data_IF_933617404830
#
_entry.id   IF_933617404830
#
_cell.length_a   1.000
_cell.length_b   1.000
_cell.length_c   1.000
_cell.angle_alpha   90.00
_cell.angle_beta   90.00
_cell.angle_gamma   90.00
#
_symmetry.space_group_name_H-M   'P 1'
#
loop_
_entity.id
_entity.type
_entity.pdbx_description
1 polymer ?
#
# COMPACT_ATOMS: atom_id res chain seq x y z
N UNK A 1 -9.08 -13.67 1.36
CA UNK A 1 -8.01 -13.63 2.23
C UNK A 1 -8.56 -13.92 3.68
N UNK A 2 -8.57 -12.90 4.63
CA UNK A 2 -8.86 -12.40 5.64
C UNK A 2 -10.02 -13.88 6.66
N UNK A 3 -10.90 -13.81 5.58
CA UNK A 3 -12.01 -14.83 6.11
C UNK A 3 -11.67 -16.54 5.74
N UNK A 4 -10.31 -16.56 5.21
CA UNK A 4 -10.25 -18.05 5.34
C UNK A 4 -8.93 -17.76 6.66
N UNK A 5 -8.29 -17.11 6.73
CA UNK A 5 -7.89 -17.06 8.25
C UNK A 5 -8.33 -17.29 9.25
N UNK A 6 -9.85 -16.73 9.22
CA UNK A 6 -10.64 -16.77 10.64
C UNK A 6 -11.28 -18.29 10.36
N UNK A 7 -11.04 -18.86 9.57
CA UNK A 7 -11.18 -20.15 9.29
C UNK A 7 -10.49 -21.12 9.67
N UNK A 8 -9.26 -20.91 9.41
CA UNK A 8 -8.46 -21.80 9.66
C UNK A 8 -7.60 -22.68 8.51
N UNK A 9 -7.92 -21.88 7.70
CA UNK A 9 -7.41 -22.65 6.58
C UNK A 9 -5.92 -22.30 5.65
N UNK A 10 -4.89 -22.86 5.24
CA UNK A 10 -3.67 -23.00 5.22
C UNK A 10 -2.94 -21.80 5.73
N UNK A 11 -3.13 -21.87 6.91
CA UNK A 11 -2.60 -21.09 8.15
C UNK A 11 -0.91 -21.57 8.63
N UNK A 12 -1.27 -22.82 8.30
CA UNK A 12 0.18 -24.12 8.99
C UNK A 12 1.11 -23.49 7.77
N UNK A 13 1.03 -23.52 6.59
CA UNK A 13 1.53 -23.51 5.42
C UNK A 13 2.22 -22.12 5.15
N UNK A 14 1.86 -21.14 5.69
CA UNK A 14 2.12 -19.71 5.69
C UNK A 14 1.20 -19.15 4.50
N UNK A 15 0.78 -19.75 3.72
CA UNK A 15 -0.52 -19.41 2.40
C UNK A 15 -0.59 -17.88 2.53
N UNK A 16 -1.69 -17.64 3.75
CA UNK A 16 -1.79 -15.93 3.87
C UNK A 16 -1.04 -15.12 3.89
N UNK A 17 0.11 -15.76 4.36
CA UNK A 17 1.06 -14.27 4.66
C UNK A 17 2.03 -14.25 3.83
N UNK A 18 2.51 -15.39 3.13
CA UNK A 18 2.93 -15.74 1.94
C UNK A 18 2.42 -14.50 0.71
N UNK A 19 1.21 -14.76 0.28
CA UNK A 19 0.23 -13.86 -0.50
C UNK A 19 -0.06 -12.22 0.10
N UNK A 20 0.04 -12.28 1.18
CA UNK A 20 0.13 -10.45 1.62
C UNK A 20 1.51 -9.88 1.56
N UNK A 21 2.85 -10.31 1.36
CA UNK A 21 4.12 -10.52 1.59
C UNK A 21 3.72 -10.12 -0.32
N UNK A 22 3.51 -11.18 -0.95
CA UNK A 22 3.75 -10.70 -2.17
C UNK A 22 2.97 -9.88 -3.11
N UNK A 23 1.94 -9.83 -2.77
CA UNK A 23 1.32 -8.38 -2.82
C UNK A 23 1.85 -6.73 -2.58
N UNK A 24 2.87 -6.90 -1.47
CA UNK A 24 3.09 -5.51 -1.15
C UNK A 24 3.96 -5.33 -2.47
N UNK A 25 4.74 -6.52 -2.65
CA UNK A 25 5.96 -6.59 -3.26
C UNK A 25 5.44 -5.92 -4.57
N UNK A 26 4.55 -6.92 -5.07
CA UNK A 26 3.73 -5.77 -6.81
C UNK A 26 3.48 -4.41 -6.61
N UNK A 27 3.06 -4.39 -5.22
CA UNK A 27 2.39 -2.87 -5.11
C UNK A 27 3.94 -2.20 -5.32
N UNK A 28 4.54 -2.27 -4.35
CA UNK A 28 6.06 -1.37 -4.98
C UNK A 28 6.98 -1.65 -6.05
N UNK A 29 6.71 -2.76 -6.91
CA UNK A 29 7.12 -2.69 -7.79
C UNK A 29 6.68 -1.99 -9.38
N UNK A 30 4.78 -1.92 -8.81
CA UNK A 30 4.23 -1.14 -10.14
C UNK A 30 4.51 -0.11 -9.46
N UNK A 31 4.52 0.69 -8.42
CA UNK A 31 5.15 2.08 -8.07
C UNK A 31 6.19 2.64 -8.97
N UNK A 32 6.76 1.77 -8.97
CA UNK A 32 8.34 2.30 -8.66
C UNK A 32 8.93 2.44 -10.46
N UNK A 33 8.27 1.38 -11.34
CA UNK A 33 8.38 0.77 -12.68
C UNK A 33 7.42 1.90 -13.43
N UNK A 34 6.24 2.20 -12.86
CA UNK A 34 5.27 3.18 -13.58
C UNK A 34 6.01 4.69 -13.35
N UNK A 35 6.47 4.99 -12.20
CA UNK A 35 7.53 6.60 -12.00
C UNK A 35 8.62 6.44 -12.82
N UNK A 36 9.29 4.92 -12.80
CA UNK A 36 10.59 5.45 -13.73
C UNK A 36 9.93 5.76 -15.55
N UNK A 37 8.57 5.23 -16.30
CA UNK A 37 8.16 5.29 -17.11
C UNK A 37 7.57 6.58 -17.17
N UNK A 38 6.81 7.29 -16.47
CA UNK A 38 6.39 8.65 -16.49
C UNK A 38 7.51 9.66 -16.49
N UNK A 39 8.39 9.41 -15.97
CA UNK A 39 9.74 10.08 -15.86
C UNK A 39 10.39 10.50 -17.04
N UNK A 40 10.73 9.44 -17.57
CA UNK A 40 11.50 9.06 -19.07
C UNK A 40 10.55 9.91 -20.06
N UNK A 41 9.45 9.68 -20.05
CA UNK A 41 8.38 9.98 -21.11
C UNK A 41 8.37 11.65 -20.70
N UNK A 42 8.40 12.20 -19.57
CA UNK A 42 8.00 13.59 -19.26
C UNK A 42 9.16 14.25 -19.62
N UNK A 43 10.73 14.07 -18.81
CA UNK A 43 12.05 14.71 -18.93
C UNK A 43 12.48 14.32 -20.78
N UNK A 44 11.62 13.49 -21.28
CA UNK A 44 12.19 13.30 -22.71
C UNK A 44 11.24 14.39 -23.84
N UNK A 45 10.37 15.40 -23.50
CA UNK A 45 9.20 15.91 -24.11
C UNK A 45 9.45 17.37 -23.97
N UNK A 46 10.95 18.05 -23.49
CA UNK A 46 10.43 19.18 -22.94
C UNK A 46 12.15 19.84 -22.76
N UNK A 47 13.25 19.56 -22.81
CA UNK A 47 14.36 19.97 -22.81
C UNK A 47 15.39 19.24 -23.67
N UNK A 48 15.93 19.71 -24.69
CA UNK A 48 17.01 20.01 -25.77
C UNK A 48 17.75 20.15 -25.22
N UNK A 49 18.36 20.13 -23.69
CA UNK A 49 19.52 19.77 -22.96
C UNK A 49 20.00 18.11 -23.49
N UNK A 50 20.76 18.20 -24.74
CA UNK A 50 21.59 17.26 -24.77
C UNK A 50 22.82 16.68 -24.02
N UNK A 51 22.79 16.98 -22.68
CA UNK A 51 23.34 16.48 -21.59
C UNK A 51 22.62 15.74 -20.93
N UNK A 52 23.50 14.20 -21.05
CA UNK A 52 23.62 12.80 -20.81
C UNK A 52 23.57 12.61 -19.22
N UNK A 53 23.94 13.74 -18.97
CA UNK A 53 23.73 14.11 -17.37
C UNK A 53 22.35 14.03 -16.82
N UNK A 54 21.47 14.85 -17.28
CA UNK A 54 20.41 15.13 -17.47
C UNK A 54 19.25 13.89 -16.84
N UNK A 55 20.18 13.05 -18.28
CA UNK A 55 19.35 12.14 -18.39
C UNK A 55 19.58 10.96 -17.29
N UNK A 56 20.50 11.21 -16.99
CA UNK A 56 20.70 10.30 -15.91
C UNK A 56 20.22 10.10 -14.78
N UNK A 57 20.41 11.78 -14.39
CA UNK A 57 19.71 12.10 -12.74
C UNK A 57 18.33 11.69 -12.92
N UNK A 58 17.38 11.79 -14.01
CA UNK A 58 16.27 11.93 -13.93
C UNK A 58 15.94 9.85 -14.04
N UNK A 59 16.39 9.17 -14.20
CA UNK A 59 16.44 7.67 -13.97
C UNK A 59 16.96 7.18 -12.14
N UNK A 60 18.39 8.02 -11.98
CA UNK A 60 18.89 7.75 -10.79
C UNK A 60 17.71 8.73 -9.40
N UNK A 61 16.92 9.67 -9.91
CA UNK A 61 15.88 9.33 -8.80
C UNK A 61 14.90 8.86 -8.08
N UNK A 62 14.78 7.99 -9.30
CA UNK A 62 13.62 7.31 -8.44
C UNK A 62 13.71 6.07 -7.34
N UNK A 63 15.22 5.39 -7.55
CA UNK A 63 15.57 4.81 -6.62
C UNK A 63 16.21 5.61 -5.45
N UNK A 64 16.47 6.77 -5.43
CA UNK A 64 17.33 7.91 -4.50
C UNK A 64 15.81 8.17 -3.82
N UNK A 65 14.64 8.64 -4.31
CA UNK A 65 13.47 8.49 -3.57
C UNK A 65 12.96 7.36 -2.92
N UNK A 66 13.15 6.47 -3.86
CA UNK A 66 12.69 5.29 -2.68
C UNK A 66 13.84 4.82 -1.65
N UNK A 67 15.26 4.97 -1.63
CA UNK A 67 16.33 5.12 -0.95
C UNK A 67 16.00 5.81 0.54
N UNK A 68 15.21 7.13 0.27
CA UNK A 68 15.44 7.89 1.08
C UNK A 68 13.88 8.00 1.86
N UNK A 69 12.67 7.36 1.55
CA UNK A 69 11.43 7.01 1.89
C UNK A 69 12.18 6.02 3.24
N UNK A 70 12.29 4.66 2.03
CA UNK A 70 13.24 3.87 3.21
C UNK A 70 13.78 4.27 4.53
N UNK A 71 14.70 5.60 4.57
CA UNK A 71 15.54 5.82 5.18
C UNK A 71 14.86 6.76 6.75
N UNK A 72 13.80 7.25 5.83
CA UNK A 72 12.63 8.29 6.33
C UNK A 72 11.73 7.58 7.33
N UNK A 73 11.27 6.44 6.97
CA UNK A 73 10.16 5.51 7.12
C UNK A 73 11.40 4.63 8.47
N UNK A 74 12.62 4.28 8.03
CA UNK A 74 13.45 3.85 9.82
C UNK A 74 13.21 4.88 10.87
N UNK A 75 13.37 5.63 10.41
CA UNK A 75 14.00 7.00 11.44
C UNK A 75 12.20 7.20 12.20
N UNK A 76 11.50 7.60 11.53
CA UNK A 76 10.53 7.71 12.19
C UNK A 76 9.64 6.42 12.93
N UNK A 77 9.71 5.26 12.47
CA UNK A 77 9.54 4.42 12.99
C UNK A 77 10.37 4.00 13.88
N UNK A 78 11.85 3.96 13.99
CA UNK A 78 12.38 4.38 15.36
C UNK A 78 11.92 4.78 16.57
N UNK A 79 11.56 6.12 15.97
CA UNK A 79 11.03 6.98 16.98
C UNK A 79 9.95 6.77 17.51
N UNK A 80 8.93 5.69 17.04
CA UNK A 80 7.20 5.21 17.68
C UNK A 80 8.08 3.62 18.52
N UNK A 81 8.88 3.08 18.99
CA UNK A 81 9.43 2.59 19.67
C UNK A 81 9.81 2.95 21.04
N UNK A 82 10.40 4.48 20.90
CA UNK A 82 10.95 4.88 22.27
C UNK A 82 9.54 5.85 22.79
N UNK A 83 8.34 6.16 22.09
CA UNK A 83 7.08 6.81 22.08
C UNK A 83 5.87 5.73 21.44
N UNK A 84 4.66 5.15 22.36
CA UNK A 84 4.71 5.86 24.09
C UNK A 84 5.17 4.82 24.85
N UNK A 85 5.34 5.41 26.02
CA UNK A 85 5.77 4.68 27.35
C UNK A 85 4.75 3.36 27.78
N UNK A 86 5.23 2.26 28.16
CA UNK A 86 4.84 1.26 28.12
C UNK A 86 3.55 1.23 29.48
N UNK A 87 4.02 2.44 30.36
CA UNK A 87 3.49 1.99 31.50
C UNK A 87 2.15 3.01 31.63
N UNK A 88 2.04 3.88 30.59
CA UNK A 88 0.39 5.15 30.08
C UNK A 88 -0.21 4.00 30.61
N UNK A 89 -1.62 4.76 30.79
CA UNK A 89 -2.75 4.79 30.66
C UNK A 89 -3.51 4.89 28.93
N UNK A 90 -4.14 3.57 28.44
CA UNK A 90 -4.50 3.66 26.75
C UNK A 90 -3.70 3.60 26.06
N UNK A 91 -2.74 3.10 25.96
CA UNK A 91 -1.11 2.86 25.25
C UNK A 91 -1.76 2.68 24.05
N UNK A 92 -2.75 2.25 23.64
CA UNK A 92 -3.18 1.10 22.47
C UNK A 92 -3.62 2.81 21.03
N UNK A 93 -4.48 3.26 22.19
CA UNK A 93 -5.14 4.45 21.15
C UNK A 93 -3.92 5.52 20.95
N UNK A 94 -3.20 5.88 22.14
CA UNK A 94 -1.70 6.39 21.88
C UNK A 94 -0.98 6.36 20.65
N UNK A 95 -1.03 4.61 20.45
CA UNK A 95 0.15 4.05 19.32
C UNK A 95 -0.36 4.25 18.48
N UNK A 96 -2.24 4.50 18.43
CA UNK A 96 -2.81 4.43 16.66
C UNK A 96 -2.61 5.48 16.21
N UNK A 97 -3.01 6.86 17.43
CA UNK A 97 -3.12 8.17 17.24
C UNK A 97 -1.48 8.89 16.24
N UNK A 98 -0.50 8.37 17.44
CA UNK A 98 1.18 8.29 16.91
C UNK A 98 1.25 7.93 15.49
N UNK A 99 1.09 6.69 15.11
CA UNK A 99 1.20 6.35 13.90
C UNK A 99 0.08 6.92 12.60
N UNK A 100 -1.09 7.43 12.88
CA UNK A 100 -1.16 7.89 12.13
C UNK A 100 -1.40 9.60 11.95
N UNK A 101 -0.88 9.95 12.73
CA UNK A 101 -0.48 11.83 12.70
C UNK A 101 1.31 11.89 12.25
N UNK A 102 2.25 10.17 12.51
CA UNK A 102 3.76 10.43 11.85
C UNK A 102 3.30 10.02 9.99
N UNK A 103 2.14 9.56 10.15
CA UNK A 103 1.90 8.79 8.52
C UNK A 103 1.79 9.78 7.53
N UNK A 104 0.84 10.95 8.36
CA UNK A 104 -0.33 12.09 7.54
C UNK A 104 1.35 12.78 7.32
N UNK A 105 1.81 13.35 8.56
CA UNK A 105 3.12 14.26 8.61
C UNK A 105 4.57 13.79 7.43
N UNK A 106 4.73 12.73 7.39
CA UNK A 106 5.32 12.07 6.44
C UNK A 106 5.02 11.86 5.06
N UNK A 107 3.44 11.82 4.59
CA UNK A 107 2.97 11.92 3.51
C UNK A 107 2.64 13.14 2.86
N UNK A 108 2.04 14.36 4.06
CA UNK A 108 1.99 15.37 2.85
C UNK A 108 2.87 16.56 3.45
N UNK A 109 4.24 16.07 4.43
CA UNK A 109 5.20 17.10 4.38
C UNK A 109 6.44 16.77 3.04
N UNK A 110 6.10 15.33 2.43
CA UNK A 110 6.95 14.94 1.22
C UNK A 110 6.60 15.57 -0.08
N UNK A 111 5.18 15.58 0.06
CA UNK A 111 4.33 15.98 -0.89
C UNK A 111 4.45 17.83 -1.04
N UNK A 112 4.31 18.46 -0.05
CA UNK A 112 5.30 19.85 0.20
C UNK A 112 6.25 20.02 -0.24
N UNK A 113 7.62 19.24 -0.15
CA UNK A 113 8.93 19.68 -0.75
C UNK A 113 8.84 18.70 -1.80
N UNK A 114 7.77 18.68 -2.81
CA UNK A 114 7.92 18.53 -3.81
C UNK A 114 8.47 16.81 -4.35
N UNK A 115 8.33 15.84 -3.18
CA UNK A 115 8.91 14.74 -3.76
C UNK A 115 7.25 13.62 -3.20
N UNK A 116 7.19 13.70 -4.25
CA UNK A 116 5.62 12.94 -4.10
C UNK A 116 5.49 11.16 -3.80
N UNK A 117 6.65 10.81 -4.45
CA UNK A 117 7.03 9.35 -3.93
C UNK A 117 7.37 8.35 -2.59
N UNK A 118 8.58 9.73 -2.16
CA UNK A 118 8.99 9.68 -0.62
C UNK A 118 7.94 9.42 0.42
N UNK A 119 6.97 10.13 0.30
CA UNK A 119 5.86 10.05 1.41
C UNK A 119 5.05 8.78 1.32
N UNK A 120 4.86 8.40 0.83
CA UNK A 120 4.29 6.74 0.59
C UNK A 120 5.03 6.01 1.09
N UNK A 121 6.45 5.58 0.83
CA UNK A 121 7.30 4.77 1.07
C UNK A 121 7.91 4.76 2.34
N UNK A 122 7.99 6.02 2.95
CA UNK A 122 8.22 6.61 4.49
C UNK A 122 7.20 5.95 5.15
N UNK A 123 5.69 5.81 5.02
CA UNK A 123 4.69 5.31 5.57
C UNK A 123 4.23 3.68 5.70
N UNK A 124 4.71 3.22 4.70
CA UNK A 124 5.09 1.73 4.29
C UNK A 124 6.18 1.24 5.58
N UNK A 125 7.11 2.14 5.19
CA UNK A 125 8.12 0.99 5.83
C UNK A 125 8.34 1.97 7.49
N UNK A 126 7.52 2.98 7.90
CA UNK A 126 7.69 3.38 9.14
C UNK A 126 6.36 2.46 10.21
N UNK A 127 5.11 1.54 9.33
CA UNK A 127 4.20 1.09 10.06
C UNK A 127 4.76 -0.29 10.38
N UNK A 128 5.88 -0.60 8.83
CA UNK A 128 6.50 -2.04 9.48
C UNK A 128 7.58 -1.74 10.42
N UNK A 129 8.61 -1.15 10.48
CA UNK A 129 9.52 -0.64 11.59
C UNK A 129 8.82 -0.75 13.33
N UNK A 130 7.54 -0.01 13.20
CA UNK A 130 6.74 -0.02 14.48
C UNK A 130 6.18 -1.32 15.34
N UNK A 131 5.79 -1.97 13.93
CA UNK A 131 5.23 -3.35 14.09
C UNK A 131 6.37 -4.38 14.62
N UNK A 132 7.08 -4.89 14.04
CA UNK A 132 8.14 -5.49 14.50
C UNK A 132 8.72 -5.06 16.10
N UNK A 133 8.57 -3.69 16.66
CA UNK A 133 8.91 -3.98 17.98
C UNK A 133 7.61 -3.75 19.00
N UNK A 134 6.69 -3.77 18.38
CA UNK A 134 5.29 -4.17 19.26
C UNK A 134 5.03 -5.78 19.66
N UNK A 135 5.57 -6.71 18.45
CA UNK A 135 5.00 -7.31 17.93
C UNK A 135 6.25 -8.40 19.63
N UNK A 136 7.39 -7.67 20.05
CA UNK A 136 7.86 -8.40 20.53
C UNK A 136 7.40 -7.98 21.78
N UNK A 137 6.68 -6.84 22.55
CA UNK A 137 5.48 -6.96 23.53
C UNK A 137 4.95 -8.19 23.27
N UNK A 138 4.17 -8.54 24.86
CA UNK A 138 3.27 -9.34 24.74
C UNK A 138 2.07 -9.98 23.84
N UNK A 139 1.71 -11.06 23.10
CA UNK A 139 1.34 -11.27 21.72
C UNK A 139 -0.07 -10.96 21.97
N UNK A 140 -1.12 -11.13 23.73
CA UNK A 140 -2.15 -10.51 23.37
C UNK A 140 -2.61 -8.55 23.39
N UNK A 141 -1.50 -7.81 23.41
CA UNK A 141 -1.78 -6.69 23.30
C UNK A 141 -1.69 -6.67 22.03
N UNK A 142 -0.58 -7.00 21.07
CA UNK A 142 -0.69 -6.99 19.65
C UNK A 142 -1.52 -7.06 18.65
N UNK A 143 -2.42 -8.08 19.36
CA UNK A 143 -3.97 -8.85 18.68
C UNK A 143 -4.82 -6.93 18.78
N UNK A 144 -4.81 -6.92 20.16
CA UNK A 144 -6.04 -5.85 19.66
C UNK A 144 -5.85 -4.55 19.29
N UNK A 145 -4.88 -4.76 18.80
CA UNK A 145 -4.48 -3.46 18.20
C UNK A 145 -4.61 -3.66 16.18
N UNK A 146 -4.37 -4.26 15.72
CA UNK A 146 -4.66 -5.43 14.58
C UNK A 146 -6.22 -5.00 14.48
N UNK A 147 -6.78 -5.30 15.57
CA UNK A 147 -8.39 -5.44 15.30
C UNK A 147 -8.43 -4.08 14.89
N UNK A 148 -8.39 -3.36 15.87
CA UNK A 148 -8.56 -1.27 15.79
C UNK A 148 -8.70 -1.23 14.59
N UNK A 149 -7.28 -1.38 14.24
CA UNK A 149 -7.14 -1.06 12.18
C UNK A 149 -7.98 -1.82 11.19
N UNK A 150 -7.85 -3.15 11.21
CA UNK A 150 -9.16 -3.83 10.40
C UNK A 150 -10.51 -3.33 10.66
N UNK A 151 -10.96 -3.21 11.67
CA UNK A 151 -12.04 -1.95 11.63
C UNK A 151 -12.33 -0.85 11.14
N UNK A 152 -11.37 -0.28 11.41
CA UNK A 152 -10.76 1.10 10.66
C UNK A 152 -11.13 1.00 9.19
N UNK A 153 -9.69 -0.16 8.68
CA UNK A 153 -10.07 -0.30 7.31
C UNK A 153 -11.25 -1.13 6.69
N UNK A 154 -11.96 -1.71 7.54
CA UNK A 154 -13.70 -2.36 6.98
C UNK A 154 -14.38 -1.72 6.65
N UNK A 155 -14.70 -0.76 7.69
CA UNK A 155 -15.74 0.19 8.41
C UNK A 155 -15.58 1.47 7.49
N UNK A 156 -14.20 1.89 7.33
CA UNK A 156 -13.78 3.34 6.48
C UNK A 156 -13.56 3.15 5.42
N UNK A 157 -11.86 2.24 5.67
CA UNK A 157 -10.87 2.25 4.46
C UNK A 157 -11.70 2.08 3.12
N UNK A 158 -12.13 1.12 3.29
CA UNK A 158 -12.56 -0.11 2.20
C UNK A 158 -13.96 0.46 1.18
N UNK A 159 -14.65 1.17 2.14
CA UNK A 159 -15.74 1.56 1.20
C UNK A 159 -15.38 3.12 0.88
N UNK A 160 -14.38 4.10 1.15
CA UNK A 160 -13.81 5.33 0.94
C UNK A 160 -13.00 4.84 -0.53
N UNK A 161 -12.64 3.58 -0.24
CA UNK A 161 -11.68 3.97 -1.55
C UNK A 161 -12.44 3.40 -2.32
N UNK A 162 -13.64 2.44 -2.54
CA UNK A 162 -14.53 1.76 -3.65
C UNK A 162 -15.26 3.17 -3.91
N UNK A 163 -15.70 3.96 -3.19
CA UNK A 163 -16.38 5.49 -3.46
C UNK A 163 -15.65 6.15 -4.28
N UNK A 164 -14.38 6.44 -3.74
CA UNK A 164 -13.58 6.89 -4.64
C UNK A 164 -13.18 7.03 -5.82
N UNK A 165 -12.58 5.24 -5.84
CA UNK A 165 -12.69 5.06 -6.97
C UNK A 165 -13.78 5.10 -8.10
N UNK A 166 -14.65 4.95 -7.76
CA UNK A 166 -16.57 5.21 -8.09
C UNK A 166 -16.77 6.61 -8.39
N UNK A 167 -16.58 7.59 -7.88
CA UNK A 167 -16.39 9.21 -8.03
C UNK A 167 -15.61 9.61 -8.99
N UNK A 168 -14.55 9.06 -8.94
CA UNK A 168 -13.20 9.30 -10.02
C UNK A 168 -13.65 8.50 -11.36
N UNK A 169 -14.64 7.40 -11.72
CA UNK A 169 -15.44 6.78 -12.58
C UNK A 169 -16.64 7.99 -13.01
N UNK A 170 -16.07 9.11 -13.60
CA UNK A 170 -16.28 9.94 -14.75
C UNK A 170 -15.82 8.74 -15.54
N UNK A 171 -16.52 7.97 -16.46
CA UNK A 171 -16.50 7.40 -17.68
C UNK A 171 -14.85 7.49 -18.85
N UNK A 172 -14.67 8.63 -18.30
CA UNK A 172 -13.70 9.59 -19.01
C UNK A 172 -12.10 9.34 -18.19
N UNK A 173 -11.79 8.88 -16.96
CA UNK A 173 -10.45 9.20 -16.40
C UNK A 173 -10.18 9.26 -14.58
N UNK A 174 -10.06 7.56 -14.50
CA UNK A 174 -9.61 6.94 -13.38
C UNK A 174 -8.27 6.18 -12.96
N UNK A 175 -7.52 6.31 -11.77
CA UNK A 175 -6.34 5.58 -11.45
C UNK A 175 -4.77 5.86 -11.55
N UNK A 176 -4.30 5.29 -12.19
CA UNK A 176 -2.94 5.34 -12.79
C UNK A 176 -2.75 6.40 -14.17
N UNK A 177 -3.71 6.01 -14.77
CA UNK A 177 -3.70 6.91 -16.48
C UNK A 177 -4.40 8.24 -16.09
N UNK A 178 -5.38 8.78 -14.64
CA UNK A 178 -5.46 10.17 -14.32
C UNK A 178 -4.09 11.10 -14.74
N UNK A 179 -2.95 10.54 -13.63
CA UNK A 179 -1.84 10.89 -13.82
C UNK A 179 -1.05 11.09 -15.26
N UNK A 180 -1.39 10.60 -15.93
CA UNK A 180 -1.20 10.38 -17.35
C UNK A 180 -2.23 11.76 -17.93
N UNK A 181 -3.04 11.63 -17.76
CA UNK A 181 -4.28 12.60 -18.63
C UNK A 181 -4.30 14.06 -17.68
N UNK A 182 -3.63 13.70 -16.73
CA UNK A 182 -3.52 15.61 -15.95
C UNK A 182 -2.39 15.99 -16.79
N UNK A 183 -1.10 15.04 -16.63
CA UNK A 183 0.00 15.47 -17.59
C UNK A 183 -0.14 15.53 -18.57
N UNK A 184 -1.15 15.24 -20.01
CA UNK A 184 -1.86 15.56 -20.78
C UNK A 184 -2.70 17.37 -20.66
N UNK A 185 -3.45 16.90 -20.18
CA UNK A 185 -4.09 18.59 -19.46
C UNK A 185 -3.21 19.60 -19.12
N UNK A 186 -2.58 19.55 -18.07
CA UNK A 186 -1.91 19.97 -17.73
C UNK A 186 -0.24 20.73 -18.51
N UNK A 187 -0.31 20.22 -20.29
CA UNK A 187 0.92 20.21 -20.59
C UNK A 187 0.27 20.07 -21.85
N UNK A 188 -0.71 20.65 -22.81
CA UNK A 188 -1.73 20.59 -24.10
C UNK A 188 -0.58 20.34 -25.37
N UNK A 189 0.34 21.29 -25.14
CA UNK A 189 1.47 21.17 -26.31
C UNK A 189 2.31 20.26 -26.71
N UNK A 190 2.35 19.60 -25.42
CA UNK A 190 3.79 18.83 -25.65
C UNK A 190 3.21 17.05 -25.11
N UNK A 191 2.21 17.01 -24.48
CA UNK A 191 1.46 15.91 -24.38
C UNK A 191 0.24 16.01 -24.86
N UNK A 192 -0.91 16.54 -25.89
CA UNK A 192 -2.17 16.37 -26.14
C UNK A 192 -2.07 15.61 -27.35
N UNK A 193 -0.59 15.47 -28.26
CA UNK A 193 -1.18 14.19 -29.45
C UNK A 193 -1.13 12.91 -28.63
N UNK A 194 -0.89 12.55 -27.12
CA UNK A 194 -1.02 11.09 -26.15
C UNK A 194 -2.39 11.40 -25.89
N UNK A 195 -3.24 12.47 -25.87
CA UNK A 195 -4.93 12.29 -25.30
C UNK A 195 -5.69 10.73 -25.44
N UNK A 196 -5.61 10.11 -26.32
CA UNK A 196 -6.19 9.07 -26.98
C UNK A 196 -5.54 7.78 -26.29
N UNK A 197 -4.23 8.00 -26.38
CA UNK A 197 -3.90 6.78 -25.76
C UNK A 197 -3.21 6.47 -24.31
N UNK A 198 -3.62 7.82 -23.37
CA UNK A 198 -3.79 7.56 -22.14
C UNK A 198 -5.08 7.58 -21.76
N UNK A 199 -6.14 8.20 -22.38
CA UNK A 199 -7.52 7.79 -22.55
C UNK A 199 -7.70 5.66 -22.66
N UNK A 200 -7.11 4.99 -23.43
CA UNK A 200 -7.27 3.55 -23.70
C UNK A 200 -6.43 3.13 -22.62
N UNK A 201 -5.23 3.58 -22.26
CA UNK A 201 -4.70 2.79 -20.70
C UNK A 201 -5.34 2.86 -19.06
N UNK A 202 -6.22 4.21 -19.60
CA UNK A 202 -7.03 4.17 -18.72
C UNK A 202 -8.80 3.31 -18.41
N UNK A 203 -8.94 3.42 -19.61
CA UNK A 203 -10.35 2.40 -19.71
C UNK A 203 -9.64 0.96 -19.69
N UNK A 204 -8.77 0.39 -20.32
CA UNK A 204 -8.35 -0.80 -19.68
C UNK A 204 -8.30 -0.92 -18.57
N UNK A 205 -7.26 -0.68 -16.88
CA UNK A 205 -7.27 -0.20 -16.42
C UNK A 205 -8.19 -0.63 -15.60
N UNK A 206 -9.08 -0.15 -15.70
CA UNK A 206 -10.31 -0.13 -14.83
C UNK A 206 -11.14 -1.14 -15.05
N UNK A 207 -11.42 -1.55 -16.51
CA UNK A 207 -12.24 -2.66 -17.22
C UNK A 207 -11.36 -3.92 -16.26
N UNK A 208 -9.80 -3.95 -15.82
CA UNK A 208 -9.04 -5.00 -15.47
C UNK A 208 -9.27 -5.07 -14.48
N UNK A 209 -9.33 -4.33 -13.49
CA UNK A 209 -9.59 -4.10 -11.82
C UNK A 209 -11.58 -4.69 -11.83
N UNK A 210 -11.87 -3.94 -12.52
CA UNK A 210 -13.54 -4.26 -12.30
C UNK A 210 -13.77 -5.68 -12.15
N UNK A 211 -13.40 -6.56 -13.68
CA UNK A 211 -13.26 -7.38 -13.82
C UNK A 211 -12.68 -8.80 -12.47
N UNK A 212 -11.61 -8.16 -12.26
CA UNK A 212 -10.55 -9.36 -11.91
C UNK A 212 -10.50 -9.54 -10.58
N UNK A 213 -11.37 -8.12 -9.74
CA UNK A 213 -11.15 -8.10 -8.33
C UNK A 213 -12.84 -9.16 -8.01
N UNK A 214 -13.74 -8.94 -8.62
CA UNK A 214 -14.85 -10.07 -7.94
C UNK A 214 -14.31 -11.56 -8.83
N UNK A 215 -13.66 -11.52 -9.82
CA UNK A 215 -13.21 -12.79 -10.27
C UNK A 215 -12.36 -13.94 -9.35
N UNK A 216 -11.69 -12.41 -8.56
CA UNK A 216 -10.41 -13.29 -7.78
C UNK A 216 -10.76 -13.74 -6.80
N UNK A 217 -11.90 -13.10 -6.09
CA UNK A 217 -12.95 -12.91 -4.37
C UNK A 217 -13.32 -14.34 -4.84
N UNK A 218 -14.57 -14.97 -6.25
CA UNK A 218 -15.27 -15.91 -6.15
C UNK A 218 -13.72 -17.14 -6.59
N UNK A 219 -12.81 -17.02 -7.04
CA UNK A 219 -12.26 -18.44 -7.15
C UNK A 219 -11.32 -17.91 -5.97
N UNK A 220 -10.93 -17.36 -4.90
CA UNK A 220 -10.32 -17.52 -3.36
C UNK A 220 -11.68 -18.02 -2.60
N UNK A 221 -13.14 -17.89 -2.62
CA UNK A 221 -14.04 -18.29 -1.80
C UNK A 221 -14.24 -19.96 -2.18
N UNK A 222 -14.31 -20.12 -3.71
CA UNK A 222 -14.58 -21.58 -4.64
C UNK A 222 -13.20 -22.81 -4.32
N UNK A 223 -11.83 -22.24 -4.45
CA UNK A 223 -10.70 -23.06 -4.47
C UNK A 223 -9.97 -22.91 -2.90
N UNK A 224 -10.34 -22.03 -2.45
CA UNK A 224 -10.05 -21.68 -0.66
C UNK A 224 -9.65 -22.71 -0.17
N UNK A 225 -11.29 -23.30 0.23
CA UNK A 225 -11.78 -24.54 0.87
C UNK A 225 -11.32 -25.55 0.40
N UNK A 226 -11.55 -25.96 -1.14
CA UNK A 226 -11.23 -27.12 -1.70
C UNK A 226 -9.72 -27.42 -1.74
N UNK A 227 -8.74 -26.22 -1.71
CA UNK A 227 -6.95 -26.65 -2.02
C UNK A 227 -6.59 -26.53 -0.72
N UNK A 228 -6.68 -25.92 0.58
CA UNK A 228 -6.37 -25.34 1.48
C UNK A 228 -6.49 -26.23 2.63
N UNK A 229 -5.53 -27.00 3.13
CA UNK A 229 -5.63 -27.91 4.19
C UNK A 229 -6.17 -27.10 5.54
N UNK A 230 -7.39 -27.13 6.54
CA UNK A 230 -7.62 -26.74 8.02
C UNK A 230 -6.52 -26.86 8.81
N UNK A 231 -6.28 -25.96 9.38
CA UNK A 231 -4.98 -26.39 10.68
C UNK A 231 -5.64 -27.07 11.79
N UNK A 232 -4.49 -27.90 12.08
CA UNK A 232 -5.24 -28.54 13.17
C UNK A 232 -4.89 -28.14 14.80
N UNK A 233 -3.69 -27.14 14.98
CA UNK A 233 -2.69 -26.84 15.71
C UNK A 233 -3.77 -25.89 16.52
N UNK A 234 -4.63 -24.55 16.61
CA UNK A 234 -5.58 -24.13 17.15
C UNK A 234 -7.02 -24.75 17.44
N UNK A 235 -7.24 -25.71 16.95
CA UNK A 235 -8.46 -26.52 17.14
C UNK A 235 -8.06 -27.41 18.26
N UNK A 236 -6.60 -27.90 18.44
CA UNK A 236 -6.34 -28.81 19.85
C UNK A 236 -6.31 -27.59 21.23
N UNK A 237 -5.70 -25.72 20.76
CA UNK A 237 -5.30 -24.84 22.08
C UNK A 237 -6.83 -24.79 22.23
N UNK A 238 -7.76 -25.04 21.58
CA UNK A 238 -9.28 -24.27 21.83
C UNK A 238 -9.93 -25.64 22.64
N UNK A 239 -9.59 -26.36 22.34
CA UNK A 239 -10.51 -28.03 23.32
C UNK A 239 -9.33 -28.28 24.32
N UNK A 240 -8.13 -27.86 24.79
CA UNK A 240 -7.48 -27.77 25.89
C UNK A 240 -8.08 -26.71 27.04
N UNK A 241 -8.31 -25.78 26.26
CA UNK A 241 -9.05 -24.53 27.04
C UNK A 241 -10.34 -24.78 27.35
N UNK A 242 -11.11 -25.97 26.37
CA UNK A 242 -12.50 -25.66 27.35
C UNK A 242 -12.32 -27.21 27.79
N UNK A 243 -11.43 -27.84 28.53
CA UNK A 243 -11.75 -29.61 28.97
C UNK A 243 -10.65 -29.11 30.15
N UNK A 244 -10.15 -27.83 30.75
CA UNK A 244 -9.53 -27.29 31.99
C UNK A 244 -10.82 -26.38 32.25
#
# INVERSE_FOLDING_TARGET
MLELQTKTYGIDQGIPTLINAAASIDDVYAITWFSLILSSITSGAGKNDNNLSAKIWTIAQAPIEVFTGISMGCILGGILWIFPSPELKNIKIRRMTLLFSFSSAALFGMDYLGYKTVGPFAVLVLGFIAALYWSKEEKSKILDEEEILKNEWKYFGLPLLFCLIGYQLDLHQAALAPVLMDLVQRNPAKFGRFKSEATIILTVTILSILITAPVGAILIRLLGPLMLQKSKTKQSDVNEILLN
#
